data_IF_319741165665
#
_entry.id   IF_319741165665
#
_cell.length_a   1.000
_cell.length_b   1.000
_cell.length_c   1.000
_cell.angle_alpha   90.00
_cell.angle_beta   90.00
_cell.angle_gamma   90.00
#
_symmetry.space_group_name_H-M   'P 1'
#
loop_
_entity.id
_entity.type
_entity.pdbx_description
1 polymer ?
#
# COMPACT_ATOMS: atom_id res chain seq x y z
N UNK A 1 1.19 -12.93 12.43
CA UNK A 1 0.75 -11.20 12.48
C UNK A 1 2.28 -10.44 12.24
N UNK A 2 3.52 -10.66 12.98
CA UNK A 2 4.49 -10.08 12.30
C UNK A 2 5.05 -10.25 11.49
N UNK A 3 4.74 -11.49 10.67
CA UNK A 3 5.45 -11.48 9.05
C UNK A 3 4.96 -10.58 7.87
N UNK A 4 3.07 -10.56 8.30
CA UNK A 4 2.20 -9.59 7.60
C UNK A 4 2.69 -8.33 7.47
N UNK A 5 2.94 -7.75 8.65
CA UNK A 5 3.33 -6.69 9.00
C UNK A 5 4.74 -6.18 8.19
N UNK A 6 5.62 -7.40 8.46
CA UNK A 6 6.66 -6.84 7.75
C UNK A 6 6.85 -6.94 6.25
N UNK A 7 6.14 -7.74 5.48
CA UNK A 7 5.88 -7.99 4.22
C UNK A 7 5.11 -6.74 3.28
N UNK A 8 4.23 -6.16 4.39
CA UNK A 8 4.03 -4.66 3.90
C UNK A 8 4.66 -3.76 3.63
N UNK A 9 5.31 -3.72 5.37
CA UNK A 9 6.88 -2.48 4.94
C UNK A 9 7.36 -2.67 3.74
N UNK A 10 8.37 -3.94 4.00
CA UNK A 10 9.08 -4.81 2.13
C UNK A 10 8.10 -4.06 1.42
N UNK A 11 7.15 -4.72 1.16
CA UNK A 11 6.07 -3.29 0.38
C UNK A 11 5.62 -2.91 -0.66
N UNK A 12 5.60 -1.72 0.73
CA UNK A 12 5.83 -0.12 0.27
C UNK A 12 7.00 0.06 0.28
N UNK A 13 7.94 0.00 0.55
CA UNK A 13 9.42 0.37 -0.21
C UNK A 13 9.54 0.13 -1.44
N UNK A 14 9.07 -1.04 -2.27
CA UNK A 14 8.91 -1.50 -3.29
C UNK A 14 8.25 -0.73 -4.22
N UNK A 15 6.80 0.17 -3.41
CA UNK A 15 6.05 0.96 -4.34
C UNK A 15 6.77 2.63 -4.26
N UNK A 16 7.78 2.37 -3.13
CA UNK A 16 7.99 4.37 -3.30
C UNK A 16 9.28 4.13 -4.22
N UNK A 17 10.06 3.01 -4.90
CA UNK A 17 10.69 2.94 -6.01
C UNK A 17 10.35 2.95 -6.70
N UNK A 18 9.08 2.30 -7.26
CA UNK A 18 8.44 3.01 -8.37
C UNK A 18 7.67 4.31 -8.23
N UNK A 19 7.76 4.98 -7.03
CA UNK A 19 7.02 6.08 -7.25
C UNK A 19 8.52 7.14 -7.88
N UNK A 20 9.45 7.09 -7.27
CA UNK A 20 10.43 7.48 -7.70
C UNK A 20 10.71 7.34 -9.19
N UNK A 21 10.64 6.14 -9.64
CA UNK A 21 11.10 5.83 -11.30
C UNK A 21 10.09 7.10 -11.85
N UNK A 22 9.17 6.87 -11.61
CA UNK A 22 7.54 7.98 -12.16
C UNK A 22 7.71 9.21 -11.79
N UNK A 23 8.21 9.72 -11.03
CA UNK A 23 8.64 11.33 -10.80
C UNK A 23 9.96 11.80 -11.45
N UNK A 24 10.59 10.82 -12.07
CA UNK A 24 11.40 11.03 -12.55
C UNK A 24 12.67 11.34 -11.68
N UNK A 25 12.82 11.25 -11.15
CA UNK A 25 14.36 11.32 -10.39
C UNK A 25 14.48 12.81 -10.04
N UNK A 26 13.23 13.71 -10.15
CA UNK A 26 13.37 15.33 -9.69
C UNK A 26 12.90 15.42 -8.32
N UNK A 27 13.05 14.81 -7.53
CA UNK A 27 12.42 14.77 -5.82
C UNK A 27 13.49 15.45 -4.80
N UNK A 28 14.43 15.82 -4.87
CA UNK A 28 15.11 16.44 -4.19
C UNK A 28 14.98 16.00 -3.00
N UNK A 29 14.58 17.14 -1.36
CA UNK A 29 14.90 16.09 0.04
C UNK A 29 13.36 15.90 0.24
N UNK A 30 12.39 16.40 -0.66
CA UNK A 30 11.22 15.54 -0.19
C UNK A 30 10.64 14.74 -0.90
N UNK A 31 11.53 13.92 -1.68
CA UNK A 31 10.97 12.40 -1.67
C UNK A 31 12.10 11.82 -0.74
N UNK A 32 12.57 11.94 0.16
CA UNK A 32 13.20 11.04 1.44
C UNK A 32 12.40 10.68 2.52
N UNK A 33 11.41 11.81 2.45
CA UNK A 33 9.98 11.96 3.16
C UNK A 33 9.43 10.78 2.86
N UNK A 34 8.70 10.93 1.55
CA UNK A 34 8.03 9.57 0.99
C UNK A 34 8.89 8.38 0.94
N UNK A 35 9.99 8.30 1.38
CA UNK A 35 10.39 7.26 1.13
C UNK A 35 10.97 6.52 2.83
N UNK A 36 11.05 7.45 3.55
CA UNK A 36 11.19 6.77 5.25
C UNK A 36 9.64 6.89 5.33
N UNK A 37 8.59 6.75 5.34
CA UNK A 37 7.06 6.96 5.38
C UNK A 37 6.56 5.55 4.46
N UNK A 38 7.33 5.49 3.38
CA UNK A 38 7.13 4.17 2.57
C UNK A 38 6.55 2.96 3.45
N UNK A 39 7.54 2.32 4.40
CA UNK A 39 6.98 1.21 5.25
C UNK A 39 5.48 1.42 5.94
N UNK A 40 5.65 2.64 6.61
CA UNK A 40 4.00 3.23 7.17
C UNK A 40 2.75 3.08 6.22
N UNK A 41 2.78 4.13 4.97
CA UNK A 41 1.72 3.31 4.30
C UNK A 41 1.32 1.98 3.44
N UNK A 42 2.31 1.31 3.75
CA UNK A 42 2.15 -0.28 2.90
C UNK A 42 1.94 -0.90 4.20
N UNK A 43 1.68 -0.73 5.67
CA UNK A 43 1.27 -1.08 6.69
C UNK A 43 -0.35 -0.83 6.30
N UNK A 44 -0.69 0.26 6.77
CA UNK A 44 -1.72 1.33 6.62
C UNK A 44 -2.75 0.65 5.13
N UNK A 45 -1.74 0.06 3.87
CA UNK A 45 -2.87 -0.27 3.08
C UNK A 45 -3.33 -1.86 3.12
N UNK A 46 -1.72 -2.19 3.36
CA UNK A 46 -1.92 -3.64 4.36
C UNK A 46 -3.38 -4.00 4.95
N UNK A 47 -3.15 -3.28 6.31
CA UNK A 47 -4.04 -3.33 7.05
C UNK A 47 -5.29 -3.16 6.60
N UNK A 48 -5.66 -1.44 5.81
CA UNK A 48 -7.45 -1.32 5.14
C UNK A 48 -7.46 -2.89 4.17
N UNK A 49 -6.57 -3.43 3.64
CA UNK A 49 -7.03 -4.59 2.64
C UNK A 49 -7.53 -6.30 2.97
N UNK A 50 -6.57 -6.18 4.56
CA UNK A 50 -6.76 -7.41 5.24
C UNK A 50 -7.91 -8.07 5.53
N UNK A 51 -9.32 -7.23 5.77
CA UNK A 51 -10.66 -7.77 5.95
C UNK A 51 -11.39 -8.20 4.56
N UNK A 52 -10.77 -7.66 3.65
CA UNK A 52 -11.44 -7.74 1.90
C UNK A 52 -10.78 -9.31 1.84
N UNK A 53 -9.79 -9.82 2.36
CA UNK A 53 -9.46 -11.26 1.99
C UNK A 53 -10.37 -12.43 1.93
N UNK A 54 -11.48 -12.11 2.56
CA UNK A 54 -12.42 -13.23 2.61
C UNK A 54 -13.57 -13.09 1.45
N UNK A 55 -13.67 -11.91 0.87
CA UNK A 55 -14.50 -10.84 -0.09
C UNK A 55 -14.43 -11.72 -1.43
N UNK A 56 -15.42 -11.85 -2.34
CA UNK A 56 -15.55 -12.45 -3.91
C UNK A 56 -14.72 -11.66 -4.51
N UNK A 57 -13.79 -11.93 -5.14
CA UNK A 57 -13.36 -11.80 -6.25
C UNK A 57 -13.04 -10.33 -6.88
N UNK A 58 -14.68 -9.54 -7.23
CA UNK A 58 -14.82 -8.00 -8.03
C UNK A 58 -14.78 -7.36 -6.48
N UNK A 59 -14.63 -7.60 -4.94
CA UNK A 59 -14.85 -7.02 -3.80
C UNK A 59 -13.15 -6.40 -3.85
N UNK A 60 -12.08 -7.56 -4.05
CA UNK A 60 -11.04 -7.65 -3.75
C UNK A 60 -10.23 -6.76 -5.01
N UNK A 61 -10.50 -6.73 -6.09
CA UNK A 61 -10.42 -6.30 -7.32
C UNK A 61 -10.67 -4.48 -6.72
N UNK A 62 -12.00 -3.74 -6.48
CA UNK A 62 -12.69 -2.78 -6.05
C UNK A 62 -11.75 -1.95 -5.26
N UNK A 63 -11.24 -2.83 -4.01
CA UNK A 63 -10.17 -2.36 -2.54
C UNK A 63 -8.91 -2.81 -3.02
N UNK A 64 -8.41 -3.06 -4.06
CA UNK A 64 -7.67 -2.52 -4.57
C UNK A 64 -6.88 -1.58 -4.88
N UNK A 65 -8.08 -1.09 -5.69
CA UNK A 65 -7.93 0.27 -6.33
C UNK A 65 -7.87 1.58 -5.24
N UNK A 66 -8.96 1.00 -4.25
CA UNK A 66 -9.18 1.75 -3.20
C UNK A 66 -7.92 1.86 -2.58
N UNK A 67 -7.31 0.83 -2.12
CA UNK A 67 -5.97 1.13 -1.18
C UNK A 67 -4.51 1.56 -2.35
N UNK A 68 -4.87 1.31 -4.24
CA UNK A 68 -3.97 2.37 -4.81
C UNK A 68 -3.99 4.23 -3.96
N UNK A 69 -5.32 4.40 -4.70
CA UNK A 69 -5.67 6.02 -4.68
C UNK A 69 -5.46 6.36 -2.68
N UNK A 70 -5.53 5.46 -1.62
CA UNK A 70 -5.17 5.76 -0.40
C UNK A 70 -4.25 6.28 -0.45
N UNK A 71 -2.98 5.07 -0.99
CA UNK A 71 -1.50 5.02 -0.78
C UNK A 71 -1.42 6.32 -1.45
N UNK A 72 -1.56 6.66 -3.09
CA UNK A 72 -1.19 7.90 -3.67
C UNK A 72 -1.51 9.25 -2.84
N UNK A 73 -2.78 9.32 -1.90
CA UNK A 73 -2.64 10.55 -1.46
C UNK A 73 -2.66 10.56 0.13
N UNK A 74 -1.75 9.51 0.80
CA UNK A 74 -0.73 9.55 1.82
C UNK A 74 0.34 10.06 1.18
N UNK A 75 1.22 9.45 0.21
CA UNK A 75 1.81 9.84 -0.36
C UNK A 75 2.13 11.13 -0.83
N UNK A 76 1.18 11.51 -1.40
CA UNK A 76 1.12 12.84 -1.76
C UNK A 76 0.76 14.02 -0.82
N UNK A 77 0.77 13.59 0.43
CA UNK A 77 0.50 14.21 1.60
C UNK A 77 1.73 14.32 2.35
N UNK A 78 2.55 13.09 2.75
CA UNK A 78 4.06 13.17 3.20
C UNK A 78 4.89 14.25 2.33
N UNK A 79 5.00 14.30 0.64
CA UNK A 79 5.47 14.84 0.21
C UNK A 79 5.30 16.31 0.48
N UNK A 80 3.66 16.69 0.32
CA UNK A 80 3.40 18.32 0.43
C UNK A 80 3.44 19.25 2.00
N UNK A 81 3.89 17.56 2.92
CA UNK A 81 4.23 18.34 4.17
C UNK A 81 5.88 18.29 3.99
N UNK A 82 6.60 17.71 3.55
CA UNK A 82 8.57 17.61 3.18
C UNK A 82 8.47 18.63 2.47
N UNK A 83 8.18 18.82 1.38
CA UNK A 83 7.88 20.09 0.88
C UNK A 83 7.92 21.77 1.51
N UNK A 84 6.44 21.79 2.27
CA UNK A 84 6.28 23.36 2.61
C UNK A 84 7.62 22.82 3.95
N UNK A 85 7.89 22.06 4.19
CA UNK A 85 8.72 22.09 5.79
C UNK A 85 10.21 22.70 5.08
N UNK A 86 10.82 22.60 3.84
CA UNK A 86 12.00 22.64 3.01
C UNK A 86 12.06 24.05 2.67
N UNK A 87 10.65 24.26 2.26
CA UNK A 87 10.04 25.82 1.39
C UNK A 87 11.03 25.84 0.72
N UNK A 88 10.58 27.47 -0.41
CA UNK A 88 11.48 27.50 -1.30
C UNK A 88 13.22 28.31 -1.83
N UNK A 89 14.13 27.57 -2.15
CA UNK A 89 15.11 28.65 -2.32
C UNK A 89 14.80 29.93 -2.61
N UNK A 90 15.46 30.64 -1.91
CA UNK A 90 15.16 32.36 -1.68
C UNK A 90 14.39 32.75 -0.89
N UNK A 91 13.73 31.78 -0.09
CA UNK A 91 12.71 32.13 1.16
C UNK A 91 11.54 32.62 0.79
N UNK A 92 11.03 32.63 -0.70
CA UNK A 92 9.50 33.03 -0.97
C UNK A 92 8.54 32.71 -0.44
N UNK A 93 7.88 33.50 0.32
CA UNK A 93 6.60 32.49 0.73
C UNK A 93 5.80 31.78 0.31
N UNK A 94 5.28 30.44 0.25
CA UNK A 94 4.26 30.00 0.12
C UNK A 94 3.02 28.87 0.79
N UNK A 95 1.71 29.26 0.75
CA UNK A 95 1.06 28.96 1.76
C UNK A 95 1.09 27.48 2.09
N UNK A 96 1.87 27.23 2.97
CA UNK A 96 1.82 25.74 3.32
C UNK A 96 0.72 24.84 2.97
N UNK A 97 -0.51 24.95 3.33
CA UNK A 97 -1.49 24.47 3.18
C UNK A 97 -1.60 24.02 1.40
N UNK A 98 -1.41 25.43 0.69
CA UNK A 98 -1.72 25.42 -1.02
C UNK A 98 -0.51 24.14 -1.36
N UNK A 99 0.70 24.08 -0.84
CA UNK A 99 1.79 23.40 -1.28
C UNK A 99 0.79 21.50 -1.12
N UNK A 100 0.34 21.77 0.22
CA UNK A 100 0.41 20.44 0.56
C UNK A 100 -0.48 19.70 -0.29
N UNK A 101 -2.12 20.70 -0.72
CA UNK A 101 -3.41 20.25 -1.11
C UNK A 101 -2.49 20.20 -2.71
N UNK A 102 -2.03 20.99 -3.35
CA UNK A 102 -1.11 20.89 -4.65
C UNK A 102 -0.47 19.16 -5.11
N UNK A 103 0.54 19.11 -3.31
CA UNK A 103 1.13 17.77 -4.05
C UNK A 103 0.13 16.26 -4.16
N UNK A 104 -1.04 16.76 -2.72
CA UNK A 104 -2.04 15.58 -3.11
C UNK A 104 -2.49 15.41 -4.71
N UNK A 105 -3.12 16.16 -4.86
CA UNK A 105 -4.00 16.26 -5.94
C UNK A 105 -3.24 15.84 -7.01
N UNK A 106 -1.60 16.81 -7.53
CA UNK A 106 -0.84 15.87 -8.35
C UNK A 106 -0.78 14.62 -8.35
N UNK A 107 -0.42 13.84 -6.79
CA UNK A 107 -0.50 12.64 -7.04
C UNK A 107 -1.72 11.96 -7.31
N UNK A 108 -3.04 11.99 -7.13
CA UNK A 108 -3.95 11.48 -7.29
C UNK A 108 -4.72 11.44 -8.99
N UNK A 109 -3.97 13.19 -9.69
CA UNK A 109 -4.27 13.24 -10.57
C UNK A 109 -3.32 12.54 -11.45
N UNK A 110 -1.89 12.19 -11.20
CA UNK A 110 -0.89 11.78 -11.65
C UNK A 110 -1.26 9.98 -11.90
N UNK A 111 -1.38 9.52 -11.34
CA UNK A 111 -2.60 8.31 -11.16
C UNK A 111 -3.28 8.67 -12.08
N UNK A 112 -4.51 9.08 -12.28
CA UNK A 112 -5.58 8.61 -13.29
C UNK A 112 -5.19 9.75 -14.85
N UNK A 113 -4.47 10.75 -14.89
CA UNK A 113 -4.68 11.43 -15.96
C UNK A 113 -3.43 11.14 -16.70
N UNK A 114 -2.35 10.66 -16.22
CA UNK A 114 -1.33 10.30 -16.93
C UNK A 114 -1.92 8.24 -17.19
N UNK A 115 -3.14 8.35 -17.11
CA UNK A 115 -3.28 6.36 -17.27
C UNK A 115 -2.45 5.44 -16.65
N UNK A 116 -1.02 5.85 -15.29
CA UNK A 116 -0.66 4.99 -14.81
C UNK A 116 -1.75 3.89 -14.07
N UNK A 117 -2.73 4.67 -13.25
CA UNK A 117 -4.01 3.76 -13.02
C UNK A 117 -4.40 1.83 -13.50
N UNK A 118 -4.10 2.43 -15.31
CA UNK A 118 -4.44 0.97 -15.84
C UNK A 118 -3.21 0.20 -15.68
N UNK A 119 -1.88 0.23 -15.27
CA UNK A 119 -0.86 -0.88 -14.79
C UNK A 119 -0.48 -0.71 -13.40
N UNK A 120 -0.76 0.11 -12.13
CA UNK A 120 -0.56 0.32 -11.06
C UNK A 120 -1.62 -0.49 -10.39
N UNK A 121 -2.97 -0.67 -11.08
CA UNK A 121 -3.87 -1.31 -10.38
C UNK A 121 -4.17 -2.78 -10.11
N UNK A 122 -3.80 -3.49 -11.80
CA UNK A 122 -3.58 -4.87 -11.66
C UNK A 122 -2.35 -5.16 -10.84
N UNK A 123 -1.16 -4.36 -10.70
CA UNK A 123 -0.07 -4.47 -10.03
C UNK A 123 -0.36 -4.46 -8.83
N UNK A 124 -0.74 -3.59 -7.83
CA UNK A 124 -1.69 -3.05 -6.00
C UNK A 124 -2.20 -4.63 -6.27
N UNK A 125 -3.09 -5.20 -7.32
CA UNK A 125 -3.93 -6.41 -7.04
C UNK A 125 -3.10 -7.55 -6.93
N UNK A 126 -2.11 -7.81 -7.51
CA UNK A 126 -0.96 -8.55 -7.56
C UNK A 126 0.10 -8.92 -6.56
N UNK A 127 0.03 -7.50 -5.81
CA UNK A 127 0.49 -7.20 -4.73
C UNK A 127 -0.33 -7.61 -3.21
N UNK A 128 -0.98 -7.17 -3.10
CA UNK A 128 -1.92 -7.70 -2.16
C UNK A 128 -2.02 -8.95 -2.28
N UNK A 129 -2.34 -9.81 -3.29
CA UNK A 129 -2.76 -11.58 -3.56
C UNK A 129 -1.14 -12.25 -3.24
N UNK A 130 0.14 -11.23 -3.62
CA UNK A 130 1.60 -12.03 -2.97
C UNK A 130 1.69 -12.25 -1.47
N UNK A 131 1.31 -10.71 -1.00
CA UNK A 131 1.45 -10.51 0.81
C UNK A 131 1.02 -11.38 1.21
N UNK A 132 -0.46 -11.30 1.16
CA UNK A 132 -1.53 -12.59 1.25
C UNK A 132 -0.87 -14.14 0.94
N UNK A 133 -0.80 -14.30 -0.15
CA UNK A 133 -0.79 -15.82 0.04
C UNK A 133 0.99 -15.74 0.79
N UNK A 134 2.04 -15.20 0.73
CA UNK A 134 3.53 -15.46 1.62
C UNK A 134 3.19 -15.52 2.60
N UNK A 135 1.97 -15.04 3.55
CA UNK A 135 1.51 -14.55 4.60
C UNK A 135 1.26 -15.84 5.57
N UNK A 136 0.45 -16.54 4.68
CA UNK A 136 -0.21 -17.61 4.30
C UNK A 136 0.32 -18.95 4.95
N UNK A 137 1.72 -18.78 4.01
CA UNK A 137 2.38 -20.06 3.98
C UNK A 137 3.60 -20.41 5.53
N UNK A 138 2.96 -19.95 6.26
CA UNK A 138 3.89 -19.91 7.56
C UNK A 138 2.53 -20.14 8.39
N UNK A 139 1.64 -20.03 8.23
CA UNK A 139 0.09 -20.35 9.37
C UNK A 139 -0.17 -21.68 8.88
N UNK A 140 0.89 -22.57 8.07
CA UNK A 140 0.41 -23.76 7.89
C UNK A 140 1.00 -25.08 8.23
N UNK A 141 2.28 -24.63 10.05
CA UNK A 141 3.25 -25.47 10.48
C UNK A 141 2.66 -26.06 11.55
N UNK A 142 0.97 -25.55 11.48
CA UNK A 142 0.06 -26.39 12.99
C UNK A 142 -0.92 -27.17 12.04
N UNK A 143 -0.03 -29.10 12.32
CA UNK A 143 -0.56 -29.84 12.03
C UNK A 143 -1.99 -30.10 12.01
N UNK A 144 -2.48 -30.82 10.63
CA UNK A 144 -3.92 -31.54 10.38
C UNK A 144 -3.77 -32.40 11.68
N UNK A 145 -4.77 -32.25 12.23
CA UNK A 145 -5.64 -33.04 13.46
C UNK A 145 -6.32 -34.27 12.54
N UNK A 146 -5.94 -35.58 11.95
CA UNK A 146 -5.94 -36.16 11.46
C UNK A 146 -6.78 -37.20 12.89
N UNK A 147 -8.26 -36.92 13.51
CA UNK A 147 -8.82 -37.56 14.46
C UNK A 147 -10.08 -37.65 13.58
N UNK A 148 -10.34 -38.67 12.54
CA UNK A 148 -10.07 -39.96 12.68
C UNK A 148 -11.19 -40.28 14.37
N UNK A 149 -11.91 -39.85 14.19
CA UNK A 149 -13.23 -40.52 15.80
C UNK A 149 -14.65 -40.94 15.02
N UNK A 150 -14.91 -42.18 14.48
CA UNK A 150 -15.67 -43.14 14.60
C UNK A 150 -17.31 -42.41 14.16
N UNK A 151 -17.73 -42.99 12.98
CA UNK A 151 -18.78 -42.74 12.77
C UNK A 151 -18.83 -44.81 13.29
N UNK A 152 -20.39 -45.22 13.79
CA UNK A 152 -20.76 -46.43 13.74
C UNK A 152 -19.95 -46.85 15.13
N UNK A 153 -20.68 -46.84 17.13
CA UNK A 153 -20.62 -47.41 17.63
C UNK A 153 -21.65 -47.31 19.06
N UNK A 154 -22.72 -47.12 18.44
CA UNK A 154 -23.57 -47.21 20.20
C UNK A 154 -25.41 -47.26 19.46
N UNK A 155 -25.68 -48.21 18.70
CA UNK A 155 -26.85 -48.99 18.80
C UNK A 155 -26.53 -50.45 19.23
N UNK A 156 -25.90 -50.96 19.89
CA UNK A 156 -26.54 -52.42 20.39
C UNK A 156 -26.89 -52.33 22.37
#
# INVERSE_FOLDING_TARGET
MKRYVLLCAVSGMGWAVIAFIIAGGHGGAALWGGLVTAPLIGVIAGWVYRPVHQWRWPGRVAMSLLTLYLSALLFGLVWGITDALQGLPGGASRGSIEVVYQCVLSSLFGVTASGFVVFLWPLAHLNHWLVGHLAGHDDGSGLPSRRSGSVDQEKQ
#
